data_IF_681345594385
#
_entry.id   IF_681345594385
#
_cell.length_a   1.000
_cell.length_b   1.000
_cell.length_c   1.000
_cell.angle_alpha   90.00
_cell.angle_beta   90.00
_cell.angle_gamma   90.00
#
_symmetry.space_group_name_H-M   'P 1'
#
loop_
_entity.id
_entity.type
_entity.pdbx_description
1 polymer ?
#
# COMPACT_ATOMS: atom_id res chain seq x y z
N UNK A 1 10.23 -16.64 20.68
CA UNK A 1 10.49 -15.52 20.29
C UNK A 1 8.98 -14.95 20.33
N UNK A 2 9.35 -13.71 21.03
CA UNK A 2 7.65 -13.23 21.14
C UNK A 2 7.85 -11.85 19.68
N UNK A 3 7.31 -11.89 18.55
CA UNK A 3 7.41 -10.76 17.67
C UNK A 3 7.17 -9.67 17.90
N UNK A 4 8.00 -8.60 18.08
CA UNK A 4 8.05 -7.30 18.53
C UNK A 4 7.43 -6.22 17.34
N UNK A 5 6.80 -6.97 16.03
CA UNK A 5 6.56 -6.24 15.46
C UNK A 5 5.51 -5.33 15.33
N UNK A 6 5.62 -4.01 15.51
CA UNK A 6 4.32 -2.87 15.54
C UNK A 6 3.87 -2.19 14.41
N UNK A 7 2.01 -1.74 14.05
CA UNK A 7 2.61 -1.03 12.92
C UNK A 7 1.91 0.02 13.54
N UNK A 8 2.32 1.36 12.65
CA UNK A 8 2.36 2.23 13.42
C UNK A 8 1.80 3.80 12.26
N UNK A 9 1.33 4.59 11.96
CA UNK A 9 0.88 5.57 11.19
C UNK A 9 2.08 6.26 10.72
N UNK A 10 2.02 7.17 9.71
CA UNK A 10 3.28 7.98 9.14
C UNK A 10 4.21 9.13 10.34
N UNK A 11 4.88 9.58 10.71
CA UNK A 11 5.82 10.02 11.13
C UNK A 11 6.63 11.03 9.99
N UNK A 12 6.83 11.90 10.60
CA UNK A 12 7.96 12.75 9.76
C UNK A 12 9.30 11.72 9.67
N UNK A 13 9.77 11.04 10.43
CA UNK A 13 11.28 10.64 10.35
C UNK A 13 10.97 9.70 9.82
N UNK A 14 9.99 9.11 9.30
CA UNK A 14 10.13 7.95 8.52
C UNK A 14 9.71 8.14 6.59
N UNK A 15 9.70 9.45 6.55
CA UNK A 15 9.49 10.07 5.13
C UNK A 15 10.60 9.06 4.45
N UNK A 16 11.99 9.41 4.47
CA UNK A 16 12.96 8.73 3.82
C UNK A 16 12.81 7.03 3.44
N UNK A 17 12.37 6.53 4.59
CA UNK A 17 12.04 4.85 4.92
C UNK A 17 11.23 4.30 4.07
N UNK A 18 9.65 5.55 3.86
CA UNK A 18 8.41 5.09 3.13
C UNK A 18 9.36 4.66 1.60
N UNK A 19 9.95 6.19 1.06
CA UNK A 19 10.93 5.62 -0.59
C UNK A 19 12.06 4.40 -0.70
N UNK A 20 13.00 4.62 0.44
CA UNK A 20 14.06 3.81 0.43
C UNK A 20 13.22 2.52 0.19
N UNK A 21 12.18 1.93 0.99
CA UNK A 21 11.32 0.77 0.93
C UNK A 21 10.58 -0.05 0.00
N UNK A 22 9.88 1.41 -0.90
CA UNK A 22 9.57 0.88 -1.87
C UNK A 22 10.17 0.71 -2.95
N UNK A 23 11.47 1.70 -3.41
CA UNK A 23 12.29 1.33 -4.28
C UNK A 23 13.21 0.29 -4.07
N UNK A 24 13.18 -0.48 -2.92
CA UNK A 24 14.24 -1.77 -2.72
C UNK A 24 13.17 -2.71 -3.18
N UNK A 25 11.54 -2.88 -2.92
CA UNK A 25 10.64 -3.75 -3.62
C UNK A 25 10.61 -3.51 -5.08
N UNK A 26 10.53 -2.58 -5.44
CA UNK A 26 10.03 -2.37 -7.05
C UNK A 26 11.21 -2.87 -7.96
N UNK A 27 12.19 -2.53 -7.40
CA UNK A 27 13.89 -2.92 -8.02
C UNK A 27 14.03 -4.17 -8.11
N UNK A 28 13.40 -4.63 -7.19
CA UNK A 28 13.41 -6.63 -7.28
C UNK A 28 12.54 -7.19 -8.77
N UNK A 29 11.43 -6.34 -8.83
CA UNK A 29 10.76 -7.02 -9.75
C UNK A 29 10.41 -6.56 -11.25
N UNK A 30 10.91 -4.60 -11.23
CA UNK A 30 10.54 -4.06 -12.00
C UNK A 30 11.55 -2.85 -11.90
N UNK A 31 11.82 -1.68 -13.03
CA UNK A 31 12.05 -0.19 -12.61
C UNK A 31 11.17 0.63 -12.26
N UNK A 32 11.75 1.15 -11.48
CA UNK A 32 11.29 2.66 -10.98
C UNK A 32 10.52 3.84 -12.20
N UNK A 33 9.38 3.97 -11.92
CA UNK A 33 8.66 4.97 -12.77
C UNK A 33 8.49 6.27 -12.58
N UNK A 34 8.23 7.02 -13.01
CA UNK A 34 8.00 8.60 -13.11
C UNK A 34 6.79 8.86 -12.05
N UNK A 35 5.47 8.09 -11.97
CA UNK A 35 4.74 7.90 -11.29
C UNK A 35 4.61 7.36 -9.69
N UNK A 36 6.41 6.50 -9.56
CA UNK A 36 6.97 6.10 -8.36
C UNK A 36 6.91 7.50 -7.95
N UNK A 37 7.85 7.76 -8.62
CA UNK A 37 9.48 8.94 -7.72
C UNK A 37 8.51 10.40 -7.66
N UNK A 38 7.25 10.56 -8.35
CA UNK A 38 6.64 11.71 -7.57
C UNK A 38 5.72 11.75 -6.57
N UNK A 39 5.18 10.12 -6.14
CA UNK A 39 4.18 9.97 -4.92
C UNK A 39 5.66 9.93 -4.46
N UNK A 40 6.70 9.26 -4.26
CA UNK A 40 7.90 8.66 -2.89
C UNK A 40 8.36 9.96 -2.78
N UNK A 41 8.48 11.27 -3.23
CA UNK A 41 9.49 12.23 -3.45
C UNK A 41 8.76 13.38 -2.03
N UNK A 42 7.74 13.64 -1.77
CA UNK A 42 6.91 13.99 -1.10
C UNK A 42 5.91 13.69 -0.72
N UNK A 43 5.44 12.35 0.20
CA UNK A 43 4.57 11.51 0.71
C UNK A 43 3.60 12.41 1.34
N UNK A 44 3.71 13.38 2.05
CA UNK A 44 3.03 14.44 2.97
C UNK A 44 2.57 15.15 2.13
N UNK A 45 2.88 16.11 1.23
CA UNK A 45 2.11 16.34 -0.04
C UNK A 45 1.06 15.44 -0.91
N UNK A 46 1.62 14.33 -1.65
CA UNK A 46 1.45 13.25 -1.85
C UNK A 46 0.28 12.94 -1.25
N UNK A 47 0.13 12.43 -0.20
CA UNK A 47 -0.67 11.53 -0.25
C UNK A 47 -1.53 11.89 1.53
N UNK A 48 -0.73 12.37 2.31
CA UNK A 48 -1.07 12.78 3.99
C UNK A 48 -2.16 14.07 3.82
N UNK A 49 -1.67 15.15 2.95
CA UNK A 49 -2.07 16.28 2.88
C UNK A 49 -3.52 16.73 2.07
N UNK A 50 -3.57 15.18 1.40
CA UNK A 50 -4.88 14.87 0.57
C UNK A 50 -6.09 13.96 1.51
N UNK A 51 -5.82 13.69 3.00
CA UNK A 51 -6.57 12.98 3.07
C UNK A 51 -6.58 11.18 3.44
N UNK A 52 -5.11 10.75 2.61
CA UNK A 52 -4.57 9.36 2.79
C UNK A 52 -3.68 9.77 4.37
N UNK A 53 -3.33 8.45 4.40
CA UNK A 53 -2.31 7.92 5.73
C UNK A 53 -1.28 6.67 5.23
N UNK A 54 0.08 6.84 5.47
CA UNK A 54 0.72 5.60 5.45
C UNK A 54 1.13 4.68 6.88
N UNK A 55 1.29 3.56 6.52
CA UNK A 55 1.66 2.74 7.86
C UNK A 55 2.96 2.30 7.66
N UNK A 56 3.52 1.96 8.50
CA UNK A 56 5.37 1.47 8.87
C UNK A 56 4.59 0.29 10.10
N UNK A 57 5.31 -0.96 9.03
CA UNK A 57 5.59 -2.04 10.23
C UNK A 57 7.27 -2.00 11.05
N UNK A 58 7.42 -2.24 12.31
CA UNK A 58 8.41 -1.46 12.86
C UNK A 58 8.92 -2.79 13.63
N UNK A 59 9.82 -3.30 13.31
CA UNK A 59 10.89 -4.56 14.03
C UNK A 59 11.66 -3.72 15.35
N UNK A 60 11.16 -3.52 16.27
CA UNK A 60 11.62 -2.66 17.33
C UNK A 60 11.38 -1.03 16.75
N UNK A 61 12.68 -0.01 16.54
CA UNK A 61 12.70 0.90 16.28
C UNK A 61 12.90 1.12 14.63
N UNK A 62 13.09 -0.01 13.82
CA UNK A 62 13.61 -0.08 12.61
C UNK A 62 12.28 -0.12 11.35
N UNK A 63 12.22 0.83 10.80
CA UNK A 63 10.65 0.56 9.64
C UNK A 63 11.19 -0.43 8.65
N UNK A 64 10.67 -1.37 8.33
CA UNK A 64 10.97 -3.13 7.88
C UNK A 64 9.74 -3.07 6.66
N UNK A 65 8.44 -2.35 7.01
CA UNK A 65 7.31 -2.37 5.87
C UNK A 65 6.66 -1.08 6.00
N UNK A 66 6.15 -0.95 4.57
CA UNK A 66 5.04 0.21 5.16
C UNK A 66 3.65 -0.08 3.34
N UNK A 67 3.01 0.53 3.72
CA UNK A 67 1.28 1.11 2.80
C UNK A 67 0.95 2.26 2.90
N UNK A 68 0.48 2.53 1.78
CA UNK A 68 -0.14 3.49 1.63
C UNK A 68 -1.36 3.22 1.15
N UNK A 69 -2.47 4.04 1.88
CA UNK A 69 -4.10 4.33 1.74
C UNK A 69 -4.15 5.64 1.23
N UNK A 70 -4.43 5.94 -0.44
CA UNK A 70 -4.15 6.82 -1.20
C UNK A 70 -5.85 7.10 -1.25
N UNK A 71 -6.24 8.34 -0.60
CA UNK A 71 -7.48 9.11 -1.43
C UNK A 71 -7.68 9.83 -2.91
N UNK A 72 -8.20 9.26 -3.59
CA UNK A 72 -8.73 9.80 -4.77
C UNK A 72 -10.01 10.43 -4.52
N UNK A 73 -10.76 9.86 -4.09
CA UNK A 73 -11.87 11.15 -3.95
C UNK A 73 -12.59 10.80 -2.28
N UNK A 74 -13.52 11.61 -2.01
CA UNK A 74 -14.25 11.14 -0.70
C UNK A 74 -14.74 9.37 -1.10
N UNK A 75 -15.33 9.08 -2.02
CA UNK A 75 -15.76 7.38 -1.98
C UNK A 75 -14.76 6.51 -2.33
N UNK A 76 -13.48 7.02 -2.87
CA UNK A 76 -12.80 6.32 -3.33
C UNK A 76 -11.23 6.25 -2.74
N UNK A 77 -10.42 4.95 -2.35
CA UNK A 77 -9.16 5.19 -1.68
C UNK A 77 -8.34 3.70 -2.65
N UNK A 78 -7.20 4.07 -2.93
CA UNK A 78 -6.03 3.09 -3.24
C UNK A 78 -5.34 2.63 -2.17
N UNK A 79 -5.14 1.07 -2.30
CA UNK A 79 -3.94 0.48 -1.38
C UNK A 79 -2.66 0.67 -2.54
N UNK A 80 -1.87 1.14 -1.94
CA UNK A 80 -0.56 1.43 -2.70
C UNK A 80 0.41 1.47 -2.01
N UNK A 81 1.55 0.87 -2.73
CA UNK A 81 3.14 1.56 -2.25
C UNK A 81 3.54 0.74 -0.99
N UNK A 82 2.83 -0.92 -1.06
CA UNK A 82 2.98 -1.91 -0.09
C UNK A 82 4.27 -2.12 -0.41
N UNK A 83 5.52 -2.12 0.29
CA UNK A 83 6.37 -2.75 0.10
C UNK A 83 7.31 -3.63 1.88
N UNK A 84 7.29 -4.80 1.71
CA UNK A 84 8.30 -5.10 3.18
C UNK A 84 9.39 -5.93 2.53
N UNK A 85 10.34 -5.18 3.33
CA UNK A 85 12.03 -5.69 2.69
C UNK A 85 12.15 -7.19 2.70
N UNK A 86 12.92 -7.86 2.51
CA UNK A 86 12.97 -9.43 1.64
C UNK A 86 13.35 -9.93 3.29
N UNK A 87 14.08 -9.74 4.32
CA UNK A 87 14.50 -10.23 5.74
C UNK A 87 13.25 -10.28 6.21
N UNK A 88 12.07 -9.88 6.12
CA UNK A 88 10.75 -9.92 7.25
C UNK A 88 9.49 -10.22 6.28
N UNK A 89 10.03 -10.59 4.91
CA UNK A 89 8.37 -11.35 4.21
C UNK A 89 8.22 -12.55 4.94
N UNK A 90 6.75 -13.22 4.70
CA UNK A 90 6.52 -14.66 4.86
C UNK A 90 6.07 -14.57 6.51
N UNK A 91 6.42 -13.39 6.94
CA UNK A 91 5.61 -13.05 8.39
C UNK A 91 4.34 -12.80 8.92
N UNK A 92 3.66 -12.48 7.81
CA UNK A 92 2.21 -11.87 7.51
C UNK A 92 2.33 -10.40 7.54
N UNK A 93 3.23 -9.76 7.32
CA UNK A 93 3.64 -8.09 7.62
C UNK A 93 2.64 -7.52 6.84
N UNK A 94 2.71 -7.92 5.45
CA UNK A 94 1.75 -7.59 4.33
C UNK A 94 0.08 -7.59 4.54
N UNK A 95 -0.06 -8.58 5.45
CA UNK A 95 -1.57 -8.48 5.76
C UNK A 95 -1.43 -7.63 7.01
N UNK A 96 -1.20 -7.26 7.56
CA UNK A 96 -1.34 -6.63 9.31
C UNK A 96 -1.17 -5.06 8.57
N UNK A 97 -0.40 -4.45 7.40
CA UNK A 97 -0.45 -3.43 6.64
C UNK A 97 -1.57 -3.17 6.16
N UNK A 98 -2.05 -4.08 5.61
CA UNK A 98 -3.10 -3.90 4.49
C UNK A 98 -4.38 -3.78 5.25
N UNK A 99 -4.67 -4.64 6.00
CA UNK A 99 -5.47 -4.03 7.08
C UNK A 99 -5.96 -2.99 7.61
N UNK A 100 -4.57 -2.34 8.14
CA UNK A 100 -4.64 -1.36 8.59
C UNK A 100 -4.63 0.24 7.65
N UNK A 101 -4.60 -0.43 6.67
CA UNK A 101 -5.01 0.73 5.15
C UNK A 101 -5.85 0.70 4.99
N UNK A 102 -6.99 -0.19 4.95
CA UNK A 102 -8.42 -0.47 4.68
C UNK A 102 -8.94 -0.27 5.80
N UNK A 103 -8.82 -0.35 7.20
CA UNK A 103 -9.53 0.34 8.09
C UNK A 103 -9.30 1.75 7.89
N UNK A 104 -8.29 2.30 7.57
CA UNK A 104 -7.93 3.64 7.49
C UNK A 104 -9.23 4.49 6.29
N UNK A 105 -9.47 3.71 5.28
CA UNK A 105 -10.21 4.28 4.38
C UNK A 105 -11.97 3.93 4.86
N UNK A 106 -12.32 3.31 5.52
CA UNK A 106 -13.21 2.75 5.77
C UNK A 106 -14.01 3.80 7.07
N UNK A 107 -12.82 4.16 7.72
CA UNK A 107 -13.54 5.00 8.90
C UNK A 107 -12.88 6.54 8.13
N UNK A 108 -12.40 6.63 7.05
CA UNK A 108 -13.17 7.99 6.69
C UNK A 108 -14.26 7.98 5.81
N UNK A 109 -15.21 6.95 5.61
CA UNK A 109 -16.15 6.89 4.63
C UNK A 109 -16.08 6.48 3.31
N UNK A 110 -14.86 5.64 2.62
CA UNK A 110 -14.63 5.52 1.81
C UNK A 110 -16.17 4.26 1.35
N UNK A 111 -16.23 4.15 -0.18
CA UNK A 111 -17.93 3.20 -0.46
C UNK A 111 -16.92 2.32 -1.35
N UNK A 112 -15.20 2.22 -1.29
CA UNK A 112 -14.70 1.72 -2.21
C UNK A 112 -13.03 1.48 -2.18
N UNK A 113 -12.44 0.44 -2.20
CA UNK A 113 -10.62 0.85 -2.37
C UNK A 113 -10.32 -0.39 -3.20
N UNK A 114 -9.48 0.46 -4.38
CA UNK A 114 -9.00 -0.67 -5.63
C UNK A 114 -7.67 -0.78 -5.68
N UNK A 115 -6.99 -1.28 -5.88
CA UNK A 115 -5.25 -1.47 -6.20
C UNK A 115 -4.88 -1.95 -7.79
N UNK A 116 -3.88 -1.66 -7.59
CA UNK A 116 -3.25 -2.11 -9.00
C UNK A 116 -2.23 -2.72 -8.97
N UNK A 117 -1.82 -3.94 -9.94
CA UNK A 117 -0.60 -4.62 -9.83
C UNK A 117 -0.32 -5.44 -10.67
N UNK A 118 0.26 -6.58 -10.70
CA UNK A 118 1.12 -7.01 -11.96
C UNK A 118 0.72 -8.82 -12.04
N UNK A 119 0.11 -9.73 -12.62
CA UNK A 119 0.24 -10.80 -12.51
C UNK A 119 1.28 -11.72 -11.86
N UNK A 120 2.00 -11.13 -12.59
CA UNK A 120 3.62 -12.25 -11.81
C UNK A 120 3.55 -12.24 -10.36
N UNK A 121 2.98 -11.26 -9.91
CA UNK A 121 3.22 -10.78 -8.16
C UNK A 121 2.03 -12.24 -7.54
N UNK A 122 1.96 -13.04 -7.74
CA UNK A 122 1.26 -14.15 -7.17
C UNK A 122 0.77 -14.23 -5.83
N UNK A 123 2.03 -14.41 -4.86
CA UNK A 123 1.51 -13.69 -3.76
C UNK A 123 1.22 -12.73 -3.21
N UNK A 124 1.34 -11.80 -3.88
CA UNK A 124 0.96 -10.59 -3.58
C UNK A 124 -0.71 -10.48 -3.68
N UNK A 125 -0.85 -11.17 -5.31
CA UNK A 125 -2.46 -11.56 -5.12
C UNK A 125 -3.07 -12.23 -4.24
N UNK A 126 -2.98 -12.80 -4.00
CA UNK A 126 -3.18 -13.85 -2.90
C UNK A 126 -3.25 -13.31 -1.50
N UNK A 127 -2.63 -12.91 -1.18
CA UNK A 127 -2.66 -11.70 -0.37
C UNK A 127 -4.09 -10.45 -0.40
N UNK A 128 -3.96 -10.17 -1.41
CA UNK A 128 -5.11 -9.23 -1.70
C UNK A 128 -6.60 -9.76 -1.86
N UNK A 129 -6.52 -11.05 -1.99
CA UNK A 129 -7.42 -11.81 -1.88
C UNK A 129 -8.05 -12.22 -0.60
N UNK A 130 -7.03 -12.27 0.35
CA UNK A 130 -7.20 -12.84 1.56
C UNK A 130 -8.14 -11.51 2.08
N UNK A 131 -7.56 -10.69 1.40
CA UNK A 131 -7.95 -9.24 2.13
C UNK A 131 -9.20 -8.37 2.03
N UNK A 132 -9.72 -9.30 1.03
CA UNK A 132 -11.20 -9.13 0.46
C UNK A 132 -11.47 -8.41 -1.15
N UNK A 133 -10.15 -7.96 -1.55
CA UNK A 133 -10.50 -7.58 -3.06
C UNK A 133 -10.67 -8.77 -3.99
N UNK A 134 -11.35 -8.48 -5.10
CA UNK A 134 -11.72 -9.31 -5.89
C UNK A 134 -11.67 -8.23 -7.20
N UNK A 135 -11.01 -9.34 -8.62
CA UNK A 135 -10.73 -8.89 -9.76
C UNK A 135 -11.87 -8.29 -10.70
N UNK A 136 -11.30 -6.82 -11.23
CA UNK A 136 -12.63 -6.14 -11.41
C UNK A 136 -11.80 -5.17 -12.66
N UNK A 137 -12.82 -5.06 -13.66
CA UNK A 137 -12.56 -4.31 -14.73
C UNK A 137 -12.43 -2.87 -14.25
N UNK A 138 -10.75 -2.73 -15.16
CA UNK A 138 -9.95 -1.39 -14.54
C UNK A 138 -10.75 -0.13 -15.42
N UNK A 139 -11.43 0.59 -14.95
CA UNK A 139 -12.49 2.12 -15.00
C UNK A 139 -11.38 2.89 -16.02
N UNK A 140 -10.49 3.54 -15.91
CA UNK A 140 -9.31 3.99 -16.42
C UNK A 140 -8.36 3.46 -16.70
N UNK A 141 -7.68 3.97 -17.82
CA UNK A 141 -5.99 3.40 -18.19
C UNK A 141 -5.01 3.90 -16.63
N UNK A 142 -3.98 2.69 -16.31
CA UNK A 142 -3.34 3.23 -15.62
C UNK A 142 -1.91 3.79 -15.61
N UNK A 143 -1.39 4.93 -14.48
CA UNK A 143 -0.41 5.39 -14.64
C UNK A 143 0.73 4.65 -14.74
N UNK A 144 0.95 3.42 -14.48
CA UNK A 144 1.92 2.57 -14.63
C UNK A 144 2.19 1.58 -15.72
N UNK A 145 2.99 1.67 -16.72
CA UNK A 145 3.02 0.60 -17.82
C UNK A 145 2.89 -0.53 -16.66
N UNK A 146 3.61 -1.08 -15.78
CA UNK A 146 3.56 -2.75 -14.84
C UNK A 146 2.52 -3.55 -14.47
N UNK A 147 1.46 -2.46 -14.70
CA UNK A 147 -0.14 -2.59 -14.10
C UNK A 147 -0.77 -3.00 -14.93
N UNK A 148 -1.32 -4.38 -14.25
CA UNK A 148 -2.43 -5.45 -15.80
C UNK A 148 -2.79 -6.02 -15.10
N UNK A 149 -3.52 -5.46 -13.52
CA UNK A 149 -4.37 -6.51 -12.77
C UNK A 149 -4.98 -5.57 -12.05
N UNK A 150 -6.45 -5.20 -11.91
CA UNK A 150 -7.18 -4.23 -11.12
C UNK A 150 -7.86 -5.13 -10.33
N UNK A 151 -7.72 -4.89 -8.67
CA UNK A 151 -8.56 -5.31 -7.66
C UNK A 151 -9.68 -4.22 -7.02
N UNK A 152 -10.71 -4.72 -6.64
CA UNK A 152 -11.83 -3.89 -5.88
C UNK A 152 -12.20 -4.61 -4.43
N UNK A 153 -12.09 -3.96 -3.70
CA UNK A 153 -12.85 -4.22 -2.46
C UNK A 153 -14.48 -2.69 -1.90
N UNK A 154 -15.22 -3.84 -2.08
CA UNK A 154 -16.26 -2.80 -1.42
C UNK A 154 -16.78 -2.46 0.05
N UNK A 155 -16.70 -1.64 0.29
CA UNK A 155 -17.61 -1.26 1.95
C UNK A 155 -18.89 -1.16 2.09
N UNK A 156 -19.21 -1.95 3.23
CA UNK A 156 -20.96 -2.02 3.18
C UNK A 156 -21.86 -0.80 3.82
N UNK A 157 -22.67 -0.18 2.87
CA UNK A 157 -23.40 0.58 3.49
C UNK A 157 -23.86 1.22 5.29
N UNK A 158 -23.26 1.67 5.65
CA UNK A 158 -23.53 2.17 7.08
C UNK A 158 -24.68 2.49 7.16
#
# INVERSE_FOLDING_TARGET
MVDIITIVPFRQEFSEAFALLNQEWIEQFFKMEESDLKMLRDPHASILSAGGQIFFALDGPAPVGTVAAVRQSDAVYELAKMAVRPSHQGRGLGERLGRAAIQHARERGAATMFLETNDTLQNAIRLYARLGFVHAPRPHPSPYERSNVYMELRFPKQ
#
